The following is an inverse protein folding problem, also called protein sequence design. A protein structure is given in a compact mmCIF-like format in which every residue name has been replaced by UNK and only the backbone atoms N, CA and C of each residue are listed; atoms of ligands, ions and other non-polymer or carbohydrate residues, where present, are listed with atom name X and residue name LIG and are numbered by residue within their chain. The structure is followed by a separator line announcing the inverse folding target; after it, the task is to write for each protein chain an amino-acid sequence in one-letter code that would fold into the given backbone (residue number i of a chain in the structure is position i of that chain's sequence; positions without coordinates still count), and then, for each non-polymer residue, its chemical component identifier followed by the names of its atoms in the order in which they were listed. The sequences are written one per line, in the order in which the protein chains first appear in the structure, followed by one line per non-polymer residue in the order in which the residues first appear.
data_IF_851368630744
#
_entry.id   IF_851368630744
#
_cell.length_a   1.000
_cell.length_b   1.000
_cell.length_c   1.000
_cell.angle_alpha   90.00
_cell.angle_beta   90.00
_cell.angle_gamma   90.00
#
_symmetry.space_group_name_H-M   'P 1'
#
loop_
_entity.id
_entity.type
_entity.pdbx_description
1 polymer ?
#
# COMPACT_ATOMS: atom_id res chain seq x y z
N UNK A 1 8.95 8.58 9.92
CA UNK A 1 7.83 8.16 9.01
C UNK A 1 6.60 7.83 9.01
N UNK A 2 5.67 8.17 8.12
CA UNK A 2 4.84 8.90 8.20
C UNK A 2 3.79 7.10 7.75
N UNK A 3 2.89 6.44 8.70
CA UNK A 3 2.09 5.84 8.20
C UNK A 3 0.77 5.98 7.72
N UNK A 4 0.61 5.90 5.83
CA UNK A 4 -0.62 6.53 5.86
C UNK A 4 -2.07 4.82 6.07
N UNK A 5 -3.21 5.94 6.39
CA UNK A 5 -3.84 4.58 7.12
C UNK A 5 -4.83 5.07 5.16
N UNK A 6 -4.41 3.57 4.36
CA UNK A 6 -4.56 3.76 3.04
C UNK A 6 -5.64 2.26 2.56
N UNK A 7 -6.08 2.16 1.25
CA UNK A 7 -6.65 1.18 0.49
C UNK A 7 -8.33 1.09 1.15
N UNK A 8 -9.52 0.96 0.76
CA UNK A 8 -10.91 0.88 0.74
C UNK A 8 -11.17 0.66 -0.23
N UNK A 9 -12.72 -0.31 0.02
CA UNK A 9 -13.36 -0.74 -1.19
C UNK A 9 -14.46 -0.12 -1.07
N UNK A 10 -15.57 -0.02 -1.76
CA UNK A 10 -16.99 1.16 -1.24
C UNK A 10 -18.07 -0.10 -1.01
N UNK A 11 -18.63 0.47 -0.33
CA UNK A 11 -19.33 -0.85 0.79
C UNK A 11 -21.03 0.19 0.23
N UNK A 12 -22.01 -0.23 -0.59
CA UNK A 12 -23.29 0.15 -0.60
C UNK A 12 -23.77 0.49 0.88
N UNK A 13 -24.41 1.79 0.71
CA UNK A 13 -25.02 2.17 2.41
C UNK A 13 -23.85 2.44 3.57
N UNK A 14 -22.55 2.13 3.07
CA UNK A 14 -21.96 2.42 4.24
C UNK A 14 -20.83 3.85 3.84
N UNK A 15 -21.15 4.95 4.94
CA UNK A 15 -20.72 6.24 4.84
C UNK A 15 -20.10 6.02 6.03
N UNK A 16 -18.44 6.92 5.67
CA UNK A 16 -17.93 7.36 7.25
C UNK A 16 -18.84 7.89 8.10
N UNK A 17 -18.76 7.63 9.47
CA UNK A 17 -19.03 8.51 10.62
C UNK A 17 -19.05 9.72 10.11
N UNK A 18 -20.01 10.85 10.33
CA UNK A 18 -19.93 12.13 10.60
C UNK A 18 -18.95 13.14 10.65
N UNK A 19 -18.56 12.86 11.80
CA UNK A 19 -17.15 13.01 12.67
C UNK A 19 -15.83 13.30 11.50
N UNK A 20 -15.73 11.36 11.31
CA UNK A 20 -14.82 11.32 10.29
C UNK A 20 -14.74 12.13 9.05
N UNK A 21 -15.89 11.72 8.19
CA UNK A 21 -16.19 12.88 7.15
C UNK A 21 -15.65 13.76 7.35
N UNK A 22 -16.19 14.91 8.05
CA UNK A 22 -15.11 16.38 8.59
C UNK A 22 -13.91 16.50 8.45
N UNK A 23 -13.17 15.43 8.98
CA UNK A 23 -11.80 15.60 9.23
C UNK A 23 -10.84 15.04 8.26
N UNK A 24 -11.61 13.98 7.49
CA UNK A 24 -11.24 13.32 5.95
C UNK A 24 -10.10 14.32 5.25
N UNK A 25 -10.96 15.41 4.62
CA UNK A 25 -10.35 16.47 3.88
C UNK A 25 -8.54 17.47 4.65
N UNK A 26 -9.00 17.59 5.84
CA UNK A 26 -7.85 17.99 6.30
C UNK A 26 -6.77 16.67 6.69
N UNK A 27 -7.05 15.70 6.85
CA UNK A 27 -5.85 14.58 7.24
C UNK A 27 -5.33 14.19 5.94
N UNK A 28 -5.74 14.41 4.85
CA UNK A 28 -5.60 14.22 3.44
C UNK A 28 -4.76 15.52 3.42
N UNK A 29 -4.94 17.01 3.48
CA UNK A 29 -4.25 17.94 3.36
C UNK A 29 -2.83 17.53 4.26
N UNK A 30 -2.85 17.44 5.56
CA UNK A 30 -1.81 17.03 6.26
C UNK A 30 -0.78 15.75 5.67
N UNK A 31 -1.25 15.04 5.04
CA UNK A 31 -0.42 13.44 4.19
C UNK A 31 0.58 14.30 2.93
N UNK A 32 -0.83 14.87 2.27
CA UNK A 32 -0.22 15.59 1.52
C UNK A 32 1.58 16.84 1.80
N UNK A 33 0.77 17.40 2.84
CA UNK A 33 1.80 18.10 3.38
C UNK A 33 3.12 17.82 3.84
N UNK A 34 3.10 16.59 4.31
CA UNK A 34 4.50 15.50 5.13
C UNK A 34 4.94 15.17 3.73
N UNK A 35 4.38 14.59 2.75
CA UNK A 35 4.80 14.33 1.49
C UNK A 35 5.85 15.14 0.58
N UNK A 36 5.65 16.37 0.85
CA UNK A 36 5.91 17.57 0.06
C UNK A 36 6.82 18.13 0.83
N UNK A 37 6.92 17.95 2.01
CA UNK A 37 8.33 18.12 3.44
C UNK A 37 9.24 17.34 2.82
N UNK A 38 9.02 15.77 2.20
CA UNK A 38 9.67 14.84 1.93
C UNK A 38 9.95 13.33 3.12
N UNK A 39 8.84 13.97 3.75
CA UNK A 39 9.01 12.70 4.96
C UNK A 39 8.68 11.23 4.00
N UNK A 40 8.76 10.34 4.40
CA UNK A 40 9.25 8.46 4.16
C UNK A 40 7.61 8.41 4.28
N UNK A 41 7.49 7.20 3.23
CA UNK A 41 5.58 7.10 3.53
C UNK A 41 5.65 5.63 3.57
N UNK A 42 4.78 4.87 4.32
CA UNK A 42 4.40 3.31 3.94
C UNK A 42 3.07 3.26 4.47
N UNK A 43 2.74 2.04 3.66
CA UNK A 43 1.20 1.90 3.60
C UNK A 43 0.48 1.29 4.89
N UNK A 44 -0.30 1.58 5.68
CA UNK A 44 -0.90 0.87 6.32
C UNK A 44 -2.56 0.69 6.42
N UNK A 45 -3.11 -0.39 6.38
CA UNK A 45 -4.62 -0.61 5.52
C UNK A 45 -5.58 -1.06 6.74
N UNK A 46 -4.93 -1.05 7.81
CA UNK A 46 -6.31 -1.57 9.08
C UNK A 46 -7.01 -2.81 8.45
N UNK A 47 -6.51 -3.35 7.53
CA UNK A 47 -7.87 -4.87 6.99
C UNK A 47 -7.86 -5.94 7.92
N UNK A 48 -9.04 -5.66 7.91
CA UNK A 48 -10.33 -6.36 8.90
C UNK A 48 -10.47 -5.50 9.91
N UNK A 49 -10.90 -4.65 10.00
CA UNK A 49 -11.68 -3.52 10.66
C UNK A 49 -13.11 -3.23 10.73
N UNK A 50 -13.69 -3.19 9.87
CA UNK A 50 -14.94 -2.77 9.12
C UNK A 50 -14.94 -3.49 7.55
N UNK A 51 -16.20 -3.66 6.63
CA UNK A 51 -16.59 -4.08 5.85
C UNK A 51 -15.78 -2.74 4.59
N UNK A 52 -15.64 -1.95 4.46
CA UNK A 52 -14.79 -1.26 3.80
C UNK A 52 -13.32 -1.77 3.81
N UNK A 53 -12.74 -2.05 4.70
CA UNK A 53 -11.24 -2.36 4.55
C UNK A 53 -11.24 -4.20 5.28
N UNK A 54 -11.32 -5.19 4.16
CA UNK A 54 -11.56 -6.19 3.94
C UNK A 54 -10.40 -6.58 4.15
N UNK A 55 -10.00 -7.90 4.51
CA UNK A 55 -8.67 -8.53 4.24
C UNK A 55 -8.07 -8.87 2.79
N UNK A 56 -6.84 -8.26 2.79
CA UNK A 56 -6.29 -8.24 0.94
C UNK A 56 -6.70 -6.50 0.55
N UNK A 57 -7.10 -5.69 1.15
CA UNK A 57 -6.92 -4.69 0.61
C UNK A 57 -6.16 -3.20 0.04
N UNK A 58 -4.92 -4.02 0.62
CA UNK A 58 -3.63 -3.49 0.45
C UNK A 58 -3.62 -2.70 -1.87
N UNK A 59 -4.17 -3.53 -1.86
CA UNK A 59 -4.03 -3.54 -3.45
C UNK A 59 -4.92 -2.34 -4.09
N UNK A 60 -5.67 -1.78 -3.23
CA UNK A 60 -6.40 -0.27 -3.85
C UNK A 60 -5.79 0.56 -2.72
N UNK A 61 -4.93 0.23 -2.09
CA UNK A 61 -4.23 1.91 -1.30
C UNK A 61 -3.26 3.01 -2.79
N UNK A 62 -2.93 2.49 -3.91
CA UNK A 62 -2.75 3.09 -4.79
C UNK A 62 -3.28 4.40 -5.17
N UNK A 63 -4.68 4.04 -5.23
CA UNK A 63 -5.33 5.84 -5.44
C UNK A 63 -5.61 6.26 -4.69
N UNK A 64 -5.41 6.00 -3.11
CA UNK A 64 -5.45 7.29 -1.88
C UNK A 64 -3.68 7.76 -1.68
N UNK A 65 -2.79 6.90 -2.41
CA UNK A 65 -1.18 7.15 -2.03
C UNK A 65 -1.41 8.10 -3.39
N UNK A 66 -1.74 7.94 -4.73
CA UNK A 66 -1.62 8.99 -5.68
C UNK A 66 -2.55 10.05 -5.09
N UNK A 67 -3.57 10.43 -4.58
CA UNK A 67 -4.14 11.73 -4.13
C UNK A 67 -3.36 12.25 -2.92
N UNK A 68 -2.51 11.66 -2.11
CA UNK A 68 -1.72 12.25 -1.12
C UNK A 68 -0.49 12.90 -1.92
N UNK A 69 -0.10 12.52 -3.10
CA UNK A 69 0.88 13.34 -3.85
C UNK A 69 1.63 12.10 -4.75
N UNK A 70 2.20 10.68 -3.97
CA UNK A 70 2.84 9.31 -4.37
C UNK A 70 2.73 9.53 -5.60
N UNK A 71 3.95 8.95 -6.03
CA UNK A 71 4.15 8.34 -8.11
C UNK A 71 3.98 7.26 -7.38
N UNK A 72 3.70 6.29 -8.59
CA UNK A 72 3.53 4.85 -8.91
C UNK A 72 4.92 4.46 -8.66
N UNK A 73 6.21 4.62 -8.99
CA UNK A 73 7.49 4.50 -8.37
C UNK A 73 7.37 4.02 -6.91
N UNK A 74 7.05 5.63 -6.37
CA UNK A 74 7.07 5.80 -5.03
C UNK A 74 5.83 4.85 -4.04
N UNK A 75 4.72 4.86 -4.32
CA UNK A 75 3.37 4.34 -4.02
C UNK A 75 4.25 2.59 -4.00
N UNK A 76 5.10 1.46 -4.81
CA UNK A 76 5.46 0.38 -5.04
C UNK A 76 6.44 0.48 -3.61
N UNK A 77 7.30 1.67 -3.26
CA UNK A 77 8.39 1.44 -2.73
C UNK A 77 7.76 1.69 -1.31
N UNK A 78 6.15 2.55 -1.19
CA UNK A 78 5.77 2.57 0.26
C UNK A 78 5.48 1.54 0.73
N UNK A 79 4.89 0.20 -0.33
CA UNK A 79 4.54 -0.84 0.10
C UNK A 79 5.82 -2.31 0.13
N UNK A 80 6.76 -1.73 -0.24
CA UNK A 80 8.17 -2.72 -0.48
C UNK A 80 9.01 -2.40 0.39
N UNK A 81 10.24 -1.76 -0.11
CA UNK A 81 11.25 -1.01 0.46
C UNK A 81 11.33 -0.65 1.54
N UNK A 82 10.60 0.57 1.45
CA UNK A 82 10.34 1.62 2.76
C UNK A 82 9.54 1.00 3.80
N UNK A 83 8.86 -0.08 3.25
CA UNK A 83 8.11 -0.77 4.79
C UNK A 83 9.03 -1.36 5.22
N UNK A 84 9.59 -2.60 4.18
CA UNK A 84 10.75 -3.02 5.13
C UNK A 84 11.49 -2.63 5.95
N UNK A 85 12.03 -1.30 5.93
CA UNK A 85 13.41 -0.65 6.06
C UNK A 85 12.67 -0.12 7.62
N UNK A 86 11.74 -0.02 7.62
CA UNK A 86 10.74 0.73 8.71
C UNK A 86 10.37 -0.27 10.12
N UNK A 87 10.20 -1.52 9.31
CA UNK A 87 10.26 -3.04 10.25
C UNK A 87 11.59 -3.30 10.82
N UNK A 88 12.12 -2.81 10.27
CA UNK A 88 13.91 -2.97 10.78
C UNK A 88 14.49 -4.11 9.58
N UNK A 89 13.50 -4.85 8.47
CA UNK A 89 13.83 -6.13 8.18
C UNK A 89 14.29 -5.72 6.41
N UNK A 90 14.97 -4.44 5.99
CA UNK A 90 15.49 -4.02 4.92
C UNK A 90 16.70 -4.61 4.47
N UNK A 91 17.62 -5.31 5.16
CA UNK A 91 18.75 -5.89 4.68
C UNK A 91 18.65 -7.30 4.24
N UNK A 92 17.16 -7.62 4.12
CA UNK A 92 16.60 -8.83 3.71
C UNK A 92 15.56 -9.00 2.77
N UNK A 93 14.55 -7.63 2.89
CA UNK A 93 13.49 -7.98 2.62
C UNK A 93 13.06 -6.62 1.30
N UNK A 94 12.28 -6.63 0.91
CA UNK A 94 11.46 -5.53 0.55
C UNK A 94 12.20 -4.80 -1.11
N UNK A 95 12.82 -5.63 -1.10
CA UNK A 95 14.05 -5.50 -2.88
C UNK A 95 13.92 -6.68 -3.56
N UNK A 96 14.23 -6.94 -4.72
CA UNK A 96 14.14 -7.80 -5.63
C UNK A 96 15.87 -7.89 -6.11
N UNK A 97 17.01 -8.31 -5.36
CA UNK A 97 18.03 -8.69 -5.43
C UNK A 97 18.85 -9.26 -4.97
N UNK A 98 20.32 -10.18 -5.10
CA UNK A 98 20.86 -11.36 -4.54
C UNK A 98 20.64 -10.62 -2.92
N UNK A 99 20.85 -12.15 -2.29
CA UNK A 99 20.85 -11.89 -0.85
C UNK A 99 19.80 -11.23 0.00
N UNK A 100 18.67 -10.84 -1.11
CA UNK A 100 17.30 -11.07 0.15
C UNK A 100 16.59 -12.13 -0.19
N UNK A 101 16.05 -12.44 1.04
CA UNK A 101 14.03 -13.15 0.67
C UNK A 101 13.94 -13.53 -0.53
N UNK A 102 13.50 -14.62 -1.28
CA UNK A 102 12.28 -14.80 -2.45
C UNK A 102 11.42 -15.05 -1.89
N UNK A 103 10.73 -13.28 -1.74
CA UNK A 103 9.41 -13.34 -1.16
C UNK A 103 8.82 -11.76 -2.73
N UNK A 104 8.46 -12.66 -3.40
CA UNK A 104 7.87 -12.15 -4.69
C UNK A 104 6.21 -12.04 -5.13
N UNK A 105 5.73 -11.05 -5.73
CA UNK A 105 4.64 -11.08 -6.22
C UNK A 105 4.59 -10.54 -7.75
N UNK A 106 4.00 -11.74 -8.32
CA UNK A 106 4.28 -11.59 -9.96
C UNK A 106 2.78 -11.11 -10.45
N UNK A 107 2.48 -9.98 -11.31
CA UNK A 107 1.14 -9.41 -11.50
C UNK A 107 0.86 -9.95 -13.04
N UNK A 108 -0.06 -9.68 -13.80
CA UNK A 108 -0.22 -9.37 -15.06
C UNK A 108 -0.75 -7.49 -15.35
N UNK A 109 0.37 -7.24 -16.23
CA UNK A 109 0.68 -5.74 -16.24
C UNK A 109 1.65 -5.07 -15.69
N UNK A 110 1.52 -3.64 -15.92
CA UNK A 110 2.75 -2.86 -15.51
C UNK A 110 2.17 -2.36 -14.18
N UNK A 111 2.25 -2.27 -13.33
CA UNK A 111 2.14 -1.47 -12.02
C UNK A 111 2.42 0.02 -12.17
N UNK A 112 3.52 0.23 -12.91
CA UNK A 112 4.15 1.68 -12.95
C UNK A 112 2.92 2.34 -13.59
N UNK A 113 2.58 1.72 -14.72
CA UNK A 113 1.45 2.49 -15.60
C UNK A 113 -0.13 2.22 -15.19
N UNK A 114 -0.04 1.31 -14.62
CA UNK A 114 -1.36 0.74 -14.60
C UNK A 114 -1.60 0.60 -12.73
N UNK A 115 -1.91 0.78 -11.75
CA UNK A 115 -1.69 0.45 -10.45
C UNK A 115 -2.81 -0.65 -10.16
N UNK A 116 -4.00 -0.87 -10.87
CA UNK A 116 -4.73 -1.79 -10.78
C UNK A 116 -4.00 -3.26 -11.11
N UNK A 117 -2.81 -3.27 -11.94
CA UNK A 117 -2.21 -4.29 -11.98
C UNK A 117 -2.00 -5.27 -10.84
N UNK A 118 -1.75 -4.93 -9.60
CA UNK A 118 -1.58 -4.96 -8.14
C UNK A 118 -2.95 -5.88 -7.82
N UNK A 119 -4.17 -6.38 -8.76
CA UNK A 119 -4.95 -6.75 -8.00
C UNK A 119 -5.19 -8.01 -8.91
N UNK A 120 -4.14 -8.06 -10.44
CA UNK A 120 -4.19 -8.65 -11.16
C UNK A 120 -2.61 -10.04 -10.76
N UNK A 121 -2.84 -10.33 -9.11
CA UNK A 121 -1.94 -11.43 -8.75
C UNK A 121 -1.94 -12.66 -9.95
N UNK A 122 -0.59 -13.26 -10.50
CA UNK A 122 -0.45 -14.12 -11.27
C UNK A 122 0.26 -15.53 -10.58
N UNK A 123 1.56 -14.77 -9.89
CA UNK A 123 2.09 -15.78 -8.91
C UNK A 123 2.35 -15.50 -7.50
N UNK A 124 2.53 -15.82 -6.50
CA UNK A 124 3.07 -15.13 -4.52
C UNK A 124 4.18 -16.64 -4.68
N UNK A 125 5.32 -16.22 -4.67
CA UNK A 125 6.38 -16.67 -3.94
C UNK A 125 7.05 -15.95 -2.48
N UNK A 126 7.01 -16.89 -1.36
CA UNK A 126 7.49 -16.62 -0.27
C UNK A 126 8.60 -18.05 0.13
N UNK A 127 9.73 -17.20 0.48
CA UNK A 127 11.17 -17.78 0.84
C UNK A 127 11.61 -18.41 -0.18
N UNK A 128 11.21 -18.37 -1.67
CA UNK A 128 11.62 -19.14 -2.70
C UNK A 128 10.65 -20.23 -2.93
N UNK A 129 9.24 -20.69 -1.89
CA UNK A 129 8.19 -21.70 -2.69
C UNK A 129 7.12 -20.91 -2.57
N UNK A 130 6.43 -21.65 -4.09
CA UNK A 130 5.41 -21.01 -4.68
C UNK A 130 4.32 -21.26 -3.34
N UNK A 131 3.30 -20.31 -3.54
CA UNK A 131 2.41 -20.19 -2.50
C UNK A 131 1.00 -20.60 -3.10
N UNK A 132 0.40 -21.72 -2.94
CA UNK A 132 -0.95 -22.28 -3.50
C UNK A 132 -1.91 -20.96 -3.05
N UNK A 133 -3.21 -20.92 -3.99
CA UNK A 133 -4.06 -19.94 -4.09
C UNK A 133 -5.06 -20.56 -3.55
#
# INVERSE_FOLDING_TARGET
VVGATVGMVPVPGVAPPPEIARRLPAVLGNLRRLHELGAPFVAGTDAGIAPVKPHGVLTTAPAMLHDIGLGPAETLRAITSVAAGVCGLGHRKGRVAPGFDADLVAVDGDPLADPSALRRVVAVYARGAEVPR
#
